data_IF_856801906872
#
_entry.id   IF_856801906872
#
_cell.length_a   1.000
_cell.length_b   1.000
_cell.length_c   1.000
_cell.angle_alpha   90.00
_cell.angle_beta   90.00
_cell.angle_gamma   90.00
#
_symmetry.space_group_name_H-M   'P 1'
#
loop_
_entity.id
_entity.type
_entity.pdbx_description
1 polymer ?
#
# COMPACT_ATOMS: atom_id res chain seq x y z
N UNK A 1 -14.41 -12.14 15.98
CA UNK A 1 -14.32 -10.83 14.88
C UNK A 1 -13.55 -11.77 14.00
N UNK A 2 -13.33 -11.37 12.65
CA UNK A 2 -12.68 -11.52 11.90
C UNK A 2 -11.17 -10.57 11.76
N UNK A 3 -9.99 -11.10 12.20
CA UNK A 3 -8.67 -10.29 12.14
C UNK A 3 -8.72 -9.83 11.16
N UNK A 4 -7.78 -8.43 10.72
CA UNK A 4 -8.24 -7.59 9.60
C UNK A 4 -6.37 -8.00 9.45
N UNK A 5 -5.93 -7.53 7.87
CA UNK A 5 -4.56 -7.23 7.44
C UNK A 5 -4.58 -5.90 6.59
N UNK A 6 -3.76 -4.93 7.16
CA UNK A 6 -3.75 -3.78 6.42
C UNK A 6 -2.74 -3.90 5.82
N UNK A 7 -2.99 -3.44 4.35
CA UNK A 7 -2.32 -3.90 3.46
C UNK A 7 -1.00 -2.17 3.02
N UNK A 8 -1.54 -1.04 3.68
CA UNK A 8 -1.03 0.18 3.86
C UNK A 8 -0.34 1.42 4.90
N UNK A 9 0.62 1.11 5.16
CA UNK A 9 1.27 1.52 6.37
C UNK A 9 2.09 2.26 6.40
N UNK A 10 2.32 3.58 6.16
CA UNK A 10 3.31 3.96 6.36
C UNK A 10 4.40 3.80 7.59
N UNK A 11 5.79 3.84 7.53
CA UNK A 11 6.73 4.03 8.47
C UNK A 11 6.28 6.18 9.11
N UNK A 12 5.82 6.24 10.29
CA UNK A 12 5.26 7.39 10.75
C UNK A 12 5.82 7.42 12.18
N UNK A 13 7.12 7.10 12.51
CA UNK A 13 7.49 6.92 13.74
C UNK A 13 8.22 8.18 14.32
N UNK A 14 8.58 8.95 15.43
CA UNK A 14 9.38 9.63 15.74
C UNK A 14 10.98 10.28 14.63
N UNK A 15 11.54 9.08 14.43
CA UNK A 15 12.90 9.30 13.86
C UNK A 15 12.86 9.30 12.53
N UNK A 16 11.51 9.34 11.98
CA UNK A 16 11.02 9.46 10.59
C UNK A 16 10.78 10.76 10.22
N UNK A 17 9.98 11.29 10.97
CA UNK A 17 9.57 12.52 11.15
C UNK A 17 10.67 13.51 11.54
N UNK A 18 11.78 13.08 12.27
CA UNK A 18 12.81 14.21 12.69
C UNK A 18 13.94 14.14 11.36
N UNK A 19 13.72 12.95 10.82
CA UNK A 19 14.78 12.85 9.49
C UNK A 19 13.33 13.51 8.03
N UNK A 20 12.83 14.15 8.15
CA UNK A 20 11.65 14.37 7.11
C UNK A 20 11.56 13.79 5.86
N UNK A 21 10.85 12.41 6.10
CA UNK A 21 10.74 11.09 5.88
C UNK A 21 9.60 10.81 5.67
N UNK A 22 8.87 11.65 6.33
CA UNK A 22 7.25 11.48 6.11
C UNK A 22 6.31 11.95 4.79
N UNK A 23 6.55 12.59 4.20
CA UNK A 23 5.70 13.17 2.80
C UNK A 23 4.67 14.30 3.06
N UNK A 24 4.42 14.44 4.73
CA UNK A 24 3.83 15.24 5.02
C UNK A 24 3.80 16.60 5.46
N UNK A 25 2.99 17.70 4.81
CA UNK A 25 3.80 18.74 5.60
C UNK A 25 2.24 19.44 6.47
N UNK A 26 2.61 20.16 7.37
CA UNK A 26 1.40 20.42 8.64
C UNK A 26 0.19 21.02 7.69
N UNK A 27 0.20 21.19 6.58
CA UNK A 27 -1.13 22.01 5.56
C UNK A 27 -2.09 20.62 5.14
N UNK A 28 -1.26 19.23 4.76
CA UNK A 28 -1.61 18.12 4.22
C UNK A 28 -2.46 17.59 6.23
N UNK A 29 -1.74 17.35 7.15
CA UNK A 29 -2.06 17.14 7.86
C UNK A 29 -3.74 18.01 8.50
N UNK A 30 -3.75 19.08 8.57
CA UNK A 30 -4.29 19.28 8.82
C UNK A 30 -5.41 19.16 8.05
N UNK A 31 -5.49 19.41 6.47
CA UNK A 31 -6.24 18.60 5.72
C UNK A 31 -6.96 17.75 5.85
N UNK A 32 -6.27 16.17 6.15
CA UNK A 32 -7.00 15.19 6.58
C UNK A 32 -7.68 14.72 8.00
N UNK A 33 -7.16 15.73 8.46
CA UNK A 33 -7.72 16.06 10.07
C UNK A 33 -7.19 15.43 10.99
N UNK A 34 -5.74 14.76 10.34
CA UNK A 34 -4.46 13.86 11.52
C UNK A 34 -4.82 14.52 13.07
N UNK A 35 -5.21 13.51 14.26
CA UNK A 35 -5.02 14.06 15.64
C UNK A 35 -3.36 14.54 15.94
N UNK A 36 -3.54 15.44 17.25
CA UNK A 36 -2.53 15.96 17.44
C UNK A 36 -1.41 14.60 17.94
N UNK A 37 -1.99 13.87 18.58
CA UNK A 37 -1.17 12.41 19.35
C UNK A 37 -0.31 11.88 17.89
N UNK A 38 -1.16 11.81 16.68
CA UNK A 38 -0.37 11.04 15.47
C UNK A 38 0.29 12.04 15.13
N UNK A 39 0.39 13.04 15.20
CA UNK A 39 1.14 14.20 14.21
C UNK A 39 2.70 13.89 14.54
N UNK A 40 3.07 13.55 16.53
CA UNK A 40 4.18 13.35 17.18
C UNK A 40 5.01 11.99 16.76
N UNK A 41 3.94 11.29 15.99
CA UNK A 41 4.80 9.78 15.27
C UNK A 41 4.41 8.56 16.42
N UNK A 42 4.50 7.24 15.92
CA UNK A 42 4.03 6.26 16.90
C UNK A 42 5.34 5.58 16.57
N UNK A 43 5.90 4.40 17.34
CA UNK A 43 7.43 3.77 17.28
C UNK A 43 6.31 2.47 17.16
N UNK A 44 6.93 1.01 16.80
CA UNK A 44 6.52 -0.11 16.49
C UNK A 44 5.68 -0.92 17.38
N UNK A 45 6.41 -0.53 18.71
CA UNK A 45 5.36 -1.20 20.00
C UNK A 45 3.97 -0.24 19.99
N UNK A 46 4.54 0.80 20.23
CA UNK A 46 2.81 1.31 20.25
C UNK A 46 1.63 1.37 19.17
N UNK A 47 2.90 1.39 18.27
CA UNK A 47 1.34 0.79 16.70
C UNK A 47 0.86 -0.30 17.18
N UNK A 48 1.70 -1.39 17.37
CA UNK A 48 1.16 -2.63 17.67
C UNK A 48 0.12 -3.05 18.46
N UNK A 49 0.08 -1.50 19.87
CA UNK A 49 -0.99 -1.38 20.34
C UNK A 49 -2.26 -0.94 19.73
N UNK A 50 -2.00 -0.10 19.06
CA UNK A 50 -3.04 0.16 18.29
C UNK A 50 -3.49 -0.78 16.68
N UNK A 51 -2.99 -1.44 16.38
CA UNK A 51 -3.47 -2.93 15.51
C UNK A 51 -3.94 -3.63 16.44
N UNK A 52 -3.72 -3.71 17.84
CA UNK A 52 -4.27 -4.91 18.88
C UNK A 52 -5.78 -4.45 19.14
N UNK A 53 -5.79 -3.08 19.42
CA UNK A 53 -7.13 -2.19 19.90
C UNK A 53 -8.10 -2.38 18.56
N UNK A 54 -7.72 -2.73 17.47
CA UNK A 54 -8.06 -2.23 15.91
C UNK A 54 -8.58 -3.37 15.27
N UNK A 55 -8.29 -4.77 15.98
CA UNK A 55 -8.49 -5.87 15.37
C UNK A 55 -7.36 -6.60 14.26
N UNK A 56 -6.23 -5.58 13.92
CA UNK A 56 -5.57 -5.85 13.12
C UNK A 56 -4.19 -6.86 13.42
N UNK A 57 -4.15 -7.73 12.64
CA UNK A 57 -3.17 -8.97 12.81
C UNK A 57 -2.29 -8.99 12.14
N UNK A 58 -1.72 -8.28 11.00
CA UNK A 58 -0.60 -8.02 10.25
C UNK A 58 -0.78 -6.55 9.63
N UNK A 59 -0.10 -6.17 9.04
CA UNK A 59 0.37 -4.95 8.86
C UNK A 59 1.11 -5.07 7.29
N UNK A 60 1.79 -4.52 6.11
CA UNK A 60 2.65 -4.21 5.41
C UNK A 60 3.28 -2.71 5.60
N UNK A 61 4.31 -2.84 5.91
CA UNK A 61 5.45 -1.34 6.34
C UNK A 61 5.63 -1.15 4.91
N UNK A 62 5.87 0.49 4.71
CA UNK A 62 6.04 0.51 3.35
C UNK A 62 7.81 1.46 3.69
N UNK A 63 8.99 0.98 3.05
CA UNK A 63 10.08 1.28 2.79
C UNK A 63 9.73 2.11 1.40
N UNK A 64 9.82 3.29 1.90
CA UNK A 64 9.23 4.30 0.48
C UNK A 64 10.06 4.90 -0.01
N UNK A 65 10.14 5.29 -1.49
CA UNK A 65 11.06 6.15 -2.18
C UNK A 65 9.87 6.78 -3.15
N UNK A 66 9.94 8.05 -2.85
CA UNK A 66 9.22 9.20 -2.98
C UNK A 66 9.54 10.18 -4.11
N UNK A 67 9.84 10.54 -5.64
CA UNK A 67 10.52 10.91 -6.21
C UNK A 67 11.98 10.61 -6.63
N UNK A 68 12.12 11.38 -7.62
CA UNK A 68 13.59 11.03 -7.79
C UNK A 68 14.58 11.99 -6.95
N UNK A 69 15.50 11.47 -6.33
CA UNK A 69 16.80 11.62 -5.27
C UNK A 69 17.46 12.71 -5.66
N UNK A 70 17.43 13.44 -6.98
CA UNK A 70 17.58 15.27 -7.30
C UNK A 70 16.50 15.80 -7.27
N UNK A 71 15.49 15.64 -6.47
CA UNK A 71 14.19 16.55 -6.84
C UNK A 71 13.88 17.04 -5.54
N UNK A 72 13.54 18.30 -5.52
CA UNK A 72 13.39 18.73 -4.35
C UNK A 72 12.24 18.17 -3.80
N UNK A 73 11.70 18.02 -2.55
CA UNK A 73 10.61 16.98 -1.95
C UNK A 73 11.11 15.87 -1.74
N UNK A 74 11.82 15.07 -2.81
CA UNK A 74 11.74 13.65 -2.66
C UNK A 74 12.51 13.36 -1.26
N UNK A 75 11.65 12.06 -0.88
CA UNK A 75 12.20 11.45 0.13
C UNK A 75 12.43 9.74 -0.03
N UNK A 76 13.15 9.01 1.21
CA UNK A 76 13.25 7.96 1.31
C UNK A 76 13.04 7.15 2.73
N UNK A 77 12.38 6.39 2.98
CA UNK A 77 13.02 5.43 4.19
C UNK A 77 13.56 4.22 3.63
N UNK A 78 14.73 3.96 4.47
CA UNK A 78 15.48 2.60 4.07
C UNK A 78 15.04 1.36 4.46
N UNK A 79 15.23 0.25 3.12
CA UNK A 79 14.86 -1.24 3.68
C UNK A 79 14.70 -1.51 5.08
N UNK A 80 16.45 -1.27 5.52
CA UNK A 80 17.14 -1.30 6.60
C UNK A 80 16.28 -1.20 7.84
N UNK A 81 14.98 0.08 7.88
CA UNK A 81 14.67 0.77 8.82
C UNK A 81 13.52 -0.04 9.06
N UNK A 82 12.55 -0.88 7.77
CA UNK A 82 11.55 -1.16 7.66
C UNK A 82 11.72 -2.88 8.04
N UNK A 83 13.04 -2.96 7.88
CA UNK A 83 13.38 -4.51 8.40
C UNK A 83 13.31 -4.58 9.90
N UNK A 84 14.30 -3.90 10.20
CA UNK A 84 13.96 -3.49 11.86
C UNK A 84 12.45 -3.51 12.63
N UNK A 85 12.37 -2.60 12.33
CA UNK A 85 10.59 -3.16 12.70
C UNK A 85 10.04 -4.30 11.88
N UNK A 86 10.05 -5.20 11.37
CA UNK A 86 9.53 -6.14 11.19
C UNK A 86 10.39 -7.49 11.89
N UNK A 87 11.51 -7.15 12.06
CA UNK A 87 12.45 -7.61 12.80
C UNK A 87 11.95 -8.25 14.75
N UNK A 88 11.88 -6.72 14.75
CA UNK A 88 11.08 -6.62 16.13
C UNK A 88 9.62 -7.09 16.45
N UNK A 89 8.59 -7.34 15.30
CA UNK A 89 7.59 -7.82 15.25
C UNK A 89 7.38 -8.58 14.19
N UNK A 90 8.19 -10.22 14.40
CA UNK A 90 8.13 -10.89 12.80
C UNK A 90 6.83 -11.67 12.22
N UNK A 91 5.70 -11.69 13.44
CA UNK A 91 4.40 -11.96 13.32
C UNK A 91 3.15 -11.03 13.21
N UNK A 92 3.56 -9.54 13.24
CA UNK A 92 2.73 -8.32 12.80
C UNK A 92 3.16 -7.54 11.74
N UNK A 93 4.26 -7.71 11.08
CA UNK A 93 4.77 -6.46 10.52
C UNK A 93 5.64 -7.72 9.34
N UNK A 94 5.18 -6.86 7.58
CA UNK A 94 6.10 -7.48 6.70
C UNK A 94 6.28 -6.21 5.82
N UNK A 95 7.51 -6.02 5.56
CA UNK A 95 8.10 -5.48 4.43
C UNK A 95 7.68 -5.22 3.05
N UNK A 96 7.52 -3.77 2.48
CA UNK A 96 6.92 -3.42 1.07
C UNK A 96 8.27 -2.35 0.52
N UNK A 97 8.93 -3.15 -0.69
CA UNK A 97 9.87 -2.36 -1.34
C UNK A 97 9.64 -1.22 -1.82
N UNK A 98 10.40 0.08 -1.67
CA UNK A 98 9.59 1.06 -2.34
C UNK A 98 10.51 1.09 -3.99
N UNK A 99 10.19 1.23 -5.15
CA UNK A 99 10.79 1.15 -6.18
C UNK A 99 10.50 2.78 -6.50
N UNK A 100 11.81 2.89 -7.44
CA UNK A 100 12.28 4.49 -8.05
C UNK A 100 12.63 3.99 -9.04
N UNK A 101 12.00 4.34 -10.40
CA UNK A 101 12.33 3.86 -11.75
C UNK A 101 13.41 4.76 -12.43
N UNK A 102 13.83 5.82 -11.67
CA UNK A 102 15.36 6.59 -12.12
C UNK A 102 16.79 6.27 -11.76
N UNK A 103 16.52 5.09 -11.01
CA UNK A 103 17.98 4.05 -10.34
C UNK A 103 18.13 3.49 -11.57
N UNK A 104 17.92 3.14 -12.60
CA UNK A 104 17.96 1.59 -13.43
C UNK A 104 18.81 0.45 -12.52
N UNK A 105 19.69 0.51 -13.03
CA UNK A 105 20.22 -1.21 -12.47
C UNK A 105 20.69 -1.25 -11.03
N UNK A 106 20.57 -0.21 -10.50
CA UNK A 106 20.78 -0.03 -8.76
C UNK A 106 19.70 -0.45 -8.51
N UNK A 107 18.39 -0.04 -8.61
CA UNK A 107 16.70 -0.47 -8.24
C UNK A 107 16.97 -1.92 -7.87
N UNK A 108 16.97 -2.61 -9.28
CA UNK A 108 17.37 -4.02 -9.86
C UNK A 108 17.97 -4.70 -8.23
N UNK A 109 19.17 -4.10 -8.43
CA UNK A 109 20.10 -4.91 -7.37
C UNK A 109 19.24 -4.46 -5.91
N UNK A 110 18.54 -3.55 -5.78
CA UNK A 110 18.07 -2.97 -4.42
C UNK A 110 17.06 -3.88 -4.07
N UNK A 111 16.27 -4.11 -5.16
CA UNK A 111 15.04 -4.82 -5.15
C UNK A 111 15.25 -6.55 -4.72
N UNK A 112 16.80 -7.29 -5.41
CA UNK A 112 17.28 -8.53 -4.75
C UNK A 112 17.64 -8.26 -3.24
N UNK A 113 17.95 -7.40 -3.12
CA UNK A 113 18.30 -7.36 -1.44
C UNK A 113 17.48 -6.73 -0.59
N UNK A 114 16.26 -6.13 -1.16
CA UNK A 114 15.05 -6.37 -0.44
C UNK A 114 14.44 -7.85 -0.09
N UNK A 115 14.21 -8.67 -0.92
CA UNK A 115 13.91 -9.89 -1.30
C UNK A 115 14.44 -10.55 -0.28
N UNK A 116 16.31 -10.83 0.23
CA UNK A 116 17.26 -11.40 0.51
C UNK A 116 16.81 -10.75 2.48
N UNK A 117 16.24 -9.15 2.47
CA UNK A 117 16.00 -8.87 3.81
C UNK A 117 14.51 -9.61 4.14
N UNK A 118 13.60 -10.11 3.67
CA UNK A 118 12.17 -10.88 3.30
C UNK A 118 11.15 -10.20 3.36
N UNK A 119 11.24 -9.11 2.71
CA UNK A 119 10.09 -8.35 2.08
C UNK A 119 9.43 -8.87 1.20
N UNK A 120 8.19 -8.78 1.06
CA UNK A 120 6.75 -9.36 0.46
C UNK A 120 6.00 -8.92 -0.67
N UNK A 121 6.78 -8.03 -0.89
CA UNK A 121 5.95 -7.29 -2.11
C UNK A 121 6.92 -5.81 -2.52
N UNK A 122 6.52 -5.25 -3.34
CA UNK A 122 7.43 -3.95 -4.21
C UNK A 122 6.31 -2.39 -3.82
N UNK A 123 6.40 -1.52 -3.58
CA UNK A 123 5.26 -0.33 -3.69
C UNK A 123 6.04 0.74 -4.75
N UNK A 124 5.31 1.38 -5.75
CA UNK A 124 5.63 2.67 -5.76
C UNK A 124 4.14 3.72 -5.74
N UNK A 125 4.60 5.05 -5.99
CA UNK A 125 4.44 6.19 -6.39
C UNK A 125 4.70 6.90 -7.72
N UNK A 126 3.87 6.69 -8.49
CA UNK A 126 4.04 7.07 -9.67
C UNK A 126 3.64 8.51 -10.02
N UNK A 127 3.24 8.95 -9.04
CA UNK A 127 2.87 10.28 -9.08
C UNK A 127 4.15 11.76 -8.85
N UNK A 128 4.91 10.81 -7.40
CA UNK A 128 6.07 11.64 -7.50
C UNK A 128 7.12 11.58 -8.33
N UNK A 129 7.21 10.77 -9.00
CA UNK A 129 8.15 10.45 -10.45
C UNK A 129 7.72 10.97 -11.83
N UNK A 130 6.22 11.93 -11.71
CA UNK A 130 5.65 12.18 -12.59
C UNK A 130 5.73 11.06 -14.32
N UNK A 131 5.75 9.82 -13.62
CA UNK A 131 6.09 8.95 -14.68
C UNK A 131 4.50 8.24 -14.55
N UNK A 132 3.84 7.78 -15.85
CA UNK A 132 2.70 7.04 -15.79
C UNK A 132 3.28 6.04 -15.66
N UNK A 133 2.19 4.48 -15.22
CA UNK A 133 3.07 3.05 -14.29
C UNK A 133 2.66 2.73 -15.73
N UNK A 134 2.44 2.87 -16.80
CA UNK A 134 2.65 1.88 -18.33
C UNK A 134 4.10 2.73 -19.15
N UNK A 135 4.30 3.51 -18.39
CA UNK A 135 6.15 3.93 -19.42
C UNK A 135 7.04 3.00 -19.21
N UNK A 136 7.72 2.54 -20.19
CA UNK A 136 8.83 1.63 -20.31
C UNK A 136 9.99 1.88 -18.98
N UNK A 137 9.98 3.31 -18.33
CA UNK A 137 11.47 3.07 -17.61
C UNK A 137 10.63 2.19 -15.98
N UNK A 138 9.88 1.90 -16.01
CA UNK A 138 9.14 0.65 -15.03
C UNK A 138 9.02 -0.62 -15.06
N UNK A 139 9.10 -0.79 -16.58
CA UNK A 139 9.42 -2.48 -17.00
C UNK A 139 10.30 -3.38 -16.59
N UNK A 140 11.60 -2.60 -16.53
CA UNK A 140 12.43 -3.53 -15.83
C UNK A 140 12.28 -4.06 -14.57
N UNK A 141 11.52 -3.13 -13.61
CA UNK A 141 11.19 -3.43 -12.47
C UNK A 141 10.24 -4.31 -12.21
N UNK A 142 8.77 -3.99 -13.13
CA UNK A 142 8.25 -4.96 -13.19
C UNK A 142 8.37 -7.05 -13.26
N UNK A 143 9.19 -6.91 -14.76
CA UNK A 143 10.21 -7.98 -14.61
C UNK A 143 10.80 -8.44 -14.01
N UNK A 144 11.95 -7.64 -13.14
CA UNK A 144 12.45 -8.12 -11.64
C UNK A 144 11.22 -8.57 -10.57
N UNK A 145 10.49 -7.78 -10.26
CA UNK A 145 9.14 -8.37 -9.61
C UNK A 145 8.46 -9.77 -9.75
N UNK A 146 8.44 -9.84 -11.43
CA UNK A 146 8.02 -11.19 -11.90
C UNK A 146 9.42 -12.36 -11.58
N UNK A 147 10.24 -11.79 -11.73
CA UNK A 147 11.58 -12.78 -11.46
C UNK A 147 11.58 -12.89 -9.87
N UNK A 148 11.40 -12.28 -9.18
CA UNK A 148 11.34 -12.44 -7.70
C UNK A 148 10.03 -12.71 -6.83
N UNK A 149 9.37 -13.44 -7.60
CA UNK A 149 7.74 -13.63 -7.46
C UNK A 149 7.25 -12.61 -6.30
N UNK A 150 7.54 -11.26 -6.42
CA UNK A 150 6.95 -10.25 -5.31
C UNK A 150 5.62 -9.28 -6.19
N UNK A 151 4.91 -9.33 -5.76
CA UNK A 151 3.09 -8.79 -6.17
C UNK A 151 4.04 -6.56 -5.96
N UNK A 152 3.39 -6.08 -7.03
CA UNK A 152 3.42 -4.68 -7.29
C UNK A 152 2.12 -3.76 -7.09
N UNK A 153 2.23 -3.17 -5.94
CA UNK A 153 1.83 -2.31 -5.04
C UNK A 153 1.92 -0.81 -5.97
N UNK A 154 0.64 -0.04 -6.29
CA UNK A 154 1.06 1.42 -7.11
C UNK A 154 0.08 2.10 -6.76
N UNK A 155 0.34 3.82 -6.61
CA UNK A 155 -0.80 4.37 -6.35
C UNK A 155 -1.36 4.95 -7.20
N UNK A 156 -2.86 4.68 -7.63
CA UNK A 156 -3.79 4.89 -8.59
C UNK A 156 -4.44 5.93 -8.54
N UNK A 157 -5.30 6.97 -9.28
CA UNK A 157 -6.26 7.47 -9.00
C UNK A 157 -5.15 8.85 -8.98
N UNK A 158 -6.14 10.37 -8.39
CA UNK A 158 -5.72 11.64 -8.09
C UNK A 158 -4.73 11.46 -7.17
N UNK A 159 -3.74 12.21 -7.49
CA UNK A 159 -2.55 12.71 -6.22
C UNK A 159 -3.08 14.01 -5.61
N UNK A 160 -2.97 13.93 -4.55
CA UNK A 160 -2.85 15.54 -3.39
C UNK A 160 -1.90 16.08 -3.74
N UNK A 161 -1.96 17.55 -2.65
CA UNK A 161 -0.75 18.20 -2.54
C UNK A 161 -0.29 18.14 -0.62
N UNK A 162 1.04 17.11 -1.22
CA UNK A 162 1.13 16.91 0.28
C UNK A 162 2.32 17.61 0.65
N UNK A 163 2.86 18.59 0.11
CA UNK A 163 3.68 19.67 0.30
C UNK A 163 3.18 20.53 -0.47
N UNK A 164 3.39 22.35 0.19
CA UNK A 164 2.40 23.13 -0.36
C UNK A 164 3.49 23.46 -1.48
N UNK A 165 4.61 23.29 -1.58
CA UNK A 165 5.89 23.58 -2.21
C UNK A 165 6.51 22.92 -3.38
N UNK A 166 5.82 21.46 -3.52
CA UNK A 166 6.14 20.17 -4.27
C UNK A 166 4.86 19.78 -4.71
N UNK A 167 4.12 19.93 -6.23
CA UNK A 167 2.74 19.99 -6.75
C UNK A 167 3.02 18.99 -8.07
N UNK A 168 2.70 17.88 -7.66
CA UNK A 168 2.74 16.60 -8.47
C UNK A 168 1.38 16.68 -9.29
N UNK A 169 1.70 16.09 -10.97
CA UNK A 169 0.44 15.75 -11.58
C UNK A 169 -0.02 14.70 -11.08
N UNK A 170 -1.13 14.24 -11.40
CA UNK A 170 -1.93 12.89 -11.29
C UNK A 170 -1.76 11.97 -12.61
N UNK A 171 -1.14 10.87 -12.87
CA UNK A 171 -0.20 10.88 -13.50
C UNK A 171 -0.72 8.97 -13.57
N UNK A 172 -1.06 8.31 -13.03
CA UNK A 172 -1.44 7.17 -12.73
C UNK A 172 -3.34 6.85 -12.49
N UNK A 173 -3.66 6.82 -14.11
CA UNK A 173 -5.38 6.38 -14.18
C UNK A 173 -5.08 4.91 -14.00
N UNK A 174 -6.23 4.08 -13.67
CA UNK A 174 -6.14 2.91 -12.99
C UNK A 174 -6.40 2.13 -14.47
N UNK A 175 -6.87 2.66 -15.73
CA UNK A 175 -6.89 2.35 -17.06
C UNK A 175 -5.24 1.70 -17.63
N UNK A 176 -4.27 2.63 -16.80
CA UNK A 176 -3.20 2.49 -17.57
C UNK A 176 -2.12 1.10 -17.01
N UNK A 177 -3.15 0.34 -16.16
CA UNK A 177 -3.01 -0.81 -15.72
C UNK A 177 -3.03 -2.23 -16.84
N UNK A 178 -4.15 -1.66 -17.43
CA UNK A 178 -4.44 -2.62 -18.66
C UNK A 178 -3.45 -3.26 -19.46
N UNK A 179 -2.63 -2.20 -19.49
CA UNK A 179 -1.27 -2.70 -20.59
C UNK A 179 0.11 -3.17 -19.41
N UNK A 180 0.02 -3.17 -18.77
CA UNK A 180 0.50 -3.81 -17.82
C UNK A 180 0.39 -5.22 -17.00
N UNK A 181 -1.12 -5.48 -17.05
CA UNK A 181 -1.18 -6.86 -17.08
C UNK A 181 -1.32 -7.79 -18.13
N UNK A 182 -1.81 -7.02 -19.38
CA UNK A 182 -1.21 -7.69 -20.79
C UNK A 182 0.17 -8.36 -20.62
N UNK A 183 1.20 -7.12 -20.87
CA UNK A 183 2.62 -7.51 -20.72
C UNK A 183 3.25 -8.60 -19.86
N UNK A 184 2.80 -8.01 -18.48
CA UNK A 184 3.17 -8.96 -17.09
C UNK A 184 2.19 -10.19 -16.39
N UNK A 185 1.46 -11.38 -17.38
CA UNK A 185 0.67 -11.58 -16.91
C UNK A 185 0.61 -12.64 -15.34
N UNK A 186 1.98 -12.57 -15.04
CA UNK A 186 2.46 -13.12 -14.22
C UNK A 186 2.27 -12.27 -12.70
N UNK A 187 2.37 -10.97 -13.28
CA UNK A 187 2.56 -9.82 -12.27
C UNK A 187 1.48 -9.59 -11.71
N UNK A 188 1.20 -9.49 -10.21
CA UNK A 188 0.27 -9.07 -9.09
C UNK A 188 0.51 -8.28 -9.37
N UNK A 189 -0.85 -7.06 -9.58
CA UNK A 189 -1.05 -5.30 -9.59
C UNK A 189 -1.54 -5.59 -8.56
N UNK A 190 -1.43 -4.14 -7.54
CA UNK A 190 -2.75 -3.91 -6.42
C UNK A 190 -2.94 -2.40 -6.82
N UNK A 191 -3.74 -2.10 -7.53
CA UNK A 191 -3.82 -0.38 -7.35
C UNK A 191 -4.57 -0.18 -6.25
N UNK A 192 -4.11 1.07 -5.46
CA UNK A 192 -4.37 1.49 -4.10
C UNK A 192 -4.88 2.53 -3.92
N UNK A 193 -5.55 3.47 -2.96
CA UNK A 193 -6.15 4.72 -3.05
C UNK A 193 -7.63 4.52 -4.05
N UNK A 194 -7.99 3.45 -4.10
CA UNK A 194 -9.78 3.16 -4.27
C UNK A 194 -9.36 3.67 -6.66
N UNK A 195 -8.01 4.23 -6.94
CA UNK A 195 -8.55 4.85 -8.14
C UNK A 195 -9.27 6.00 -8.22
N UNK A 196 -9.63 6.90 -6.86
CA UNK A 196 -10.47 7.81 -6.69
C UNK A 196 -9.75 9.16 -7.94
N UNK A 197 -10.61 9.80 -8.64
CA UNK A 197 -11.91 9.65 -8.83
C UNK A 197 -12.17 8.96 -10.00
N UNK A 198 -11.61 7.77 -10.66
CA UNK A 198 -11.96 6.59 -11.50
C UNK A 198 -12.16 5.35 -11.21
N UNK A 199 -13.03 5.23 -9.96
CA UNK A 199 -12.88 3.74 -9.31
C UNK A 199 -13.91 3.14 -10.34
N UNK A 200 -14.23 3.27 -11.42
CA UNK A 200 -15.12 2.63 -12.64
C UNK A 200 -14.13 1.83 -13.47
N UNK A 201 -12.84 2.43 -13.74
CA UNK A 201 -11.80 2.14 -14.38
C UNK A 201 -11.12 0.82 -13.52
N UNK A 202 -10.84 1.37 -12.30
CA UNK A 202 -10.03 0.53 -10.88
C UNK A 202 -10.97 -0.55 -11.29
N UNK A 203 -12.10 -0.80 -11.26
CA UNK A 203 -13.19 -2.26 -11.07
C UNK A 203 -13.15 -3.01 -12.19
N UNK A 204 -13.18 -2.09 -13.47
CA UNK A 204 -13.24 -2.80 -14.61
C UNK A 204 -11.36 -3.63 -15.01
N UNK A 205 -10.40 -2.96 -14.29
CA UNK A 205 -8.73 -3.46 -14.04
C UNK A 205 -9.05 -4.93 -13.45
N UNK A 206 -9.60 -4.76 -12.12
CA UNK A 206 -9.91 -5.26 -11.76
C UNK A 206 -10.56 -6.84 -11.70
N UNK A 207 -11.69 -6.46 -12.37
CA UNK A 207 -12.46 -7.66 -13.42
C UNK A 207 -12.06 -8.65 -14.32
N UNK A 208 -11.21 -7.30 -15.32
CA UNK A 208 -10.46 -8.00 -16.30
C UNK A 208 -9.20 -8.81 -16.05
N UNK A 209 -9.03 -8.72 -15.35
CA UNK A 209 -7.39 -9.26 -15.09
C UNK A 209 -7.42 -10.18 -13.34
N UNK A 210 -6.84 -11.50 -13.67
CA UNK A 210 -6.96 -12.46 -12.79
C UNK A 210 -5.84 -11.57 -11.29
N UNK A 211 -4.99 -11.56 -12.19
CA UNK A 211 -3.49 -10.90 -10.98
C UNK A 211 -3.52 -9.27 -10.44
N UNK A 212 -4.98 -8.46 -10.72
CA UNK A 212 -5.18 -7.23 -10.40
C UNK A 212 -6.07 -6.90 -9.35
N UNK A 213 -5.85 -6.16 -8.36
CA UNK A 213 -6.55 -5.77 -7.04
C UNK A 213 -6.80 -4.88 -6.86
N UNK A 214 -7.86 -4.22 -6.06
CA UNK A 214 -7.71 -2.66 -5.38
C UNK A 214 -7.32 -2.42 -3.83
N UNK A 215 -6.82 -2.24 -3.66
CA UNK A 215 -6.68 -1.31 -2.11
C UNK A 215 -7.81 -0.12 -1.59
N UNK A 216 -8.54 -0.42 -0.66
CA UNK A 216 -9.12 0.46 -0.45
C UNK A 216 -8.90 1.58 0.47
N UNK A 217 -7.48 1.71 0.85
CA UNK A 217 -6.42 2.54 1.94
C UNK A 217 -7.02 4.12 1.31
N UNK A 218 -6.49 5.12 1.76
CA UNK A 218 -6.24 6.68 1.58
C UNK A 218 -7.85 7.14 2.03
N UNK A 219 -8.86 6.45 1.98
CA UNK A 219 -10.02 7.09 1.93
C UNK A 219 -10.48 6.08 2.93
N UNK A 220 -11.25 7.16 3.77
CA UNK A 220 -12.37 6.61 4.99
C UNK A 220 -13.16 5.56 4.90
N UNK A 221 -14.00 4.56 4.89
CA UNK A 221 -14.34 3.54 4.03
C UNK A 221 -16.06 4.25 4.32
N UNK A 222 -16.23 4.86 5.12
CA UNK A 222 -17.88 5.50 4.52
C UNK A 222 -17.75 6.84 4.06
N UNK A 223 -16.71 6.52 2.74
CA UNK A 223 -16.73 7.71 1.66
C UNK A 223 -16.53 6.88 0.26
N UNK A 224 -16.40 5.46 0.84
CA UNK A 224 -16.34 4.38 -0.67
C UNK A 224 -17.29 4.73 -1.21
N UNK A 225 -16.98 4.66 -3.05
CA UNK A 225 -18.18 4.99 -3.80
C UNK A 225 -18.68 3.23 -3.68
N UNK A 226 -20.60 4.06 -3.72
CA UNK A 226 -21.32 2.83 -4.02
C UNK A 226 -21.13 1.62 -5.39
N UNK A 227 -20.39 2.26 -5.90
CA UNK A 227 -20.14 1.03 -7.25
C UNK A 227 -19.46 0.01 -6.48
N UNK A 228 -18.13 0.68 -5.96
CA UNK A 228 -16.98 -0.25 -5.21
C UNK A 228 -17.75 -0.78 -4.20
N UNK A 229 -18.27 -0.30 -3.23
CA UNK A 229 -19.23 -1.36 -2.12
C UNK A 229 -19.79 -2.34 -2.72
N UNK A 230 -20.54 -1.95 -3.48
CA UNK A 230 -21.82 -3.12 -4.48
C UNK A 230 -20.90 -4.27 -5.34
N UNK A 231 -19.40 -3.78 -5.68
CA UNK A 231 -18.35 -5.12 -6.15
C UNK A 231 -17.73 -5.81 -4.98
N UNK A 232 -17.23 -5.27 -4.03
CA UNK A 232 -16.85 -6.08 -2.91
C UNK A 232 -17.83 -7.14 -2.40
N UNK A 233 -19.01 -6.42 -2.24
CA UNK A 233 -19.99 -7.17 -1.66
C UNK A 233 -20.20 -8.48 -2.64
N UNK A 234 -20.46 -8.35 -4.19
CA UNK A 234 -20.80 -9.00 -5.16
C UNK A 234 -20.09 -10.35 -5.62
N UNK A 235 -19.81 -10.32 -6.76
CA UNK A 235 -18.86 -10.71 -7.77
C UNK A 235 -17.43 -10.46 -7.71
N UNK A 236 -17.12 -9.21 -7.05
CA UNK A 236 -15.80 -8.89 -7.05
C UNK A 236 -15.11 -8.67 -5.34
N UNK A 237 -15.92 -9.63 -4.66
CA UNK A 237 -15.48 -9.89 -3.24
C UNK A 237 -14.04 -10.48 -3.17
N UNK A 238 -13.65 -10.95 -4.33
CA UNK A 238 -12.28 -11.61 -3.52
C UNK A 238 -11.37 -11.05 -4.67
N UNK A 239 -11.26 -9.57 -4.86
CA UNK A 239 -10.64 -8.37 -5.75
C UNK A 239 -10.15 -7.37 -4.57
N UNK A 240 -10.81 -7.47 -3.63
CA UNK A 240 -10.26 -5.55 -2.59
C UNK A 240 -9.95 -6.36 -1.18
N UNK A 241 -8.80 -5.32 -1.58
CA UNK A 241 -8.15 -5.43 0.20
C UNK A 241 -8.44 -4.31 0.66
N UNK A 242 -8.33 -4.44 2.42
CA UNK A 242 -8.49 -3.31 3.06
C UNK A 242 -6.74 -2.66 3.13
N UNK A 243 -6.44 -1.77 3.45
CA UNK A 243 -5.70 -0.90 4.00
C UNK A 243 -6.19 0.39 4.52
N UNK A 244 -5.49 1.31 5.64
CA UNK A 244 -5.59 2.75 6.37
C UNK A 244 -4.94 3.37 5.73
N UNK A 245 -3.89 3.67 5.01
CA UNK A 245 -2.77 4.57 4.61
C UNK A 245 -2.29 5.23 5.84
N UNK A 246 -1.61 4.29 6.99
CA UNK A 246 -1.79 5.06 8.25
C UNK A 246 -0.34 6.01 7.87
N UNK A 247 -0.23 7.22 8.74
CA UNK A 247 -1.54 7.40 9.88
C UNK A 247 -2.41 8.66 8.90
N UNK A 248 -2.49 8.47 7.87
CA UNK A 248 -3.69 9.23 7.28
C UNK A 248 -5.69 8.67 8.24
N UNK A 249 -5.35 7.33 8.10
CA UNK A 249 -6.57 7.06 8.34
C UNK A 249 -5.95 6.26 10.41
N UNK A 250 -6.76 6.61 10.80
CA UNK A 250 -6.34 5.66 12.23
C UNK A 250 -7.25 3.89 11.75
N UNK A 251 -6.46 3.00 12.21
CA UNK A 251 -6.45 1.40 11.97
C UNK A 251 -7.99 1.20 12.88
N UNK A 252 -8.32 1.77 13.97
CA UNK A 252 -9.37 1.17 14.79
C UNK A 252 -10.53 2.11 14.00
N UNK A 253 -10.75 3.35 13.37
CA UNK A 253 -11.56 4.13 12.50
C UNK A 253 -11.76 3.77 11.55
N UNK A 254 -11.11 2.70 10.73
CA UNK A 254 -10.58 2.24 9.18
C UNK A 254 -11.54 0.87 9.48
N UNK A 255 -11.63 0.24 10.22
CA UNK A 255 -11.82 -1.04 10.63
C UNK A 255 -13.47 -1.22 10.89
N UNK A 256 -13.32 -0.14 12.09
CA UNK A 256 -15.37 0.32 12.58
C UNK A 256 -16.15 0.72 11.19
N UNK A 257 -15.05 1.61 10.54
CA UNK A 257 -16.17 1.59 9.54
C UNK A 257 -16.33 0.95 8.05
N UNK A 258 -15.57 0.13 8.10
CA UNK A 258 -15.21 -1.26 7.28
C UNK A 258 -16.79 -1.84 7.69
N UNK A 259 -17.01 -2.58 9.35
CA UNK A 259 -17.77 -3.06 9.72
C UNK A 259 -19.41 -2.29 9.60
N UNK A 260 -19.50 -1.07 9.25
CA UNK A 260 -21.04 -0.62 9.32
C UNK A 260 -21.45 -0.54 7.72
N UNK A 261 -20.66 -0.91 6.48
CA UNK A 261 -21.16 -1.29 5.59
C UNK A 261 -22.13 -2.28 5.60
N UNK A 262 -21.96 -3.30 6.25
CA UNK A 262 -23.05 -4.52 6.21
C UNK A 262 -22.83 -5.07 5.43
N UNK A 263 -21.44 -5.75 4.64
CA UNK A 263 -20.89 -6.45 3.75
C UNK A 263 -21.28 -7.95 4.15
N UNK A 264 -21.82 -8.72 2.86
CA UNK A 264 -21.65 -10.40 3.61
C UNK A 264 -20.74 -10.94 3.97
N UNK A 265 -20.82 -11.76 5.07
CA UNK A 265 -19.89 -12.10 6.02
C UNK A 265 -18.60 -12.56 5.39
N UNK A 266 -18.78 -13.46 4.22
CA UNK A 266 -18.09 -14.07 3.53
C UNK A 266 -17.37 -12.59 2.42
N UNK A 267 -18.01 -12.01 2.45
CA UNK A 267 -17.55 -10.81 1.58
C UNK A 267 -16.44 -10.04 2.29
N UNK A 268 -16.95 -9.68 3.56
CA UNK A 268 -16.20 -9.30 4.43
C UNK A 268 -14.84 -9.85 5.31
N UNK A 269 -15.11 -11.44 5.57
CA UNK A 269 -13.92 -11.60 5.24
C UNK A 269 -12.40 -12.11 4.40
N UNK A 270 -12.91 -11.86 3.32
CA UNK A 270 -12.71 -11.83 2.36
C UNK A 270 -11.77 -10.31 1.81
N UNK A 271 -12.48 -8.95 2.53
CA UNK A 271 -11.79 -8.11 1.86
C UNK A 271 -11.11 -7.69 3.40
N UNK A 272 -10.77 -8.34 4.32
CA UNK A 272 -10.50 -7.76 5.48
C UNK A 272 -9.49 -8.80 5.69
N UNK A 273 -9.30 -9.91 4.76
CA UNK A 273 -7.92 -10.88 5.47
C UNK A 273 -7.35 -11.32 4.22
N UNK A 274 -8.75 -12.39 3.60
CA UNK A 274 -7.93 -13.49 2.58
C UNK A 274 -7.59 -12.85 1.51
N UNK A 275 -7.80 -12.56 0.84
CA UNK A 275 -8.02 -11.50 -0.06
C UNK A 275 -6.01 -10.73 -0.38
N UNK A 276 -5.72 -10.45 0.89
CA UNK A 276 -4.19 -10.02 1.30
C UNK A 276 -3.38 -11.05 1.47
N UNK A 277 -3.80 -12.39 1.85
CA UNK A 277 -2.96 -13.56 2.15
C UNK A 277 -2.83 -14.06 0.55
N UNK A 278 -3.63 -13.89 -0.32
CA UNK A 278 -4.01 -14.30 -2.13
C UNK A 278 -3.04 -13.54 -2.47
N UNK A 279 -3.00 -12.44 -2.05
CA UNK A 279 -1.84 -10.84 -3.42
C UNK A 279 -0.64 -10.97 -3.15
N UNK A 280 -0.69 -11.37 -1.26
CA UNK A 280 1.10 -11.45 -1.13
C UNK A 280 1.20 -13.12 0.09
N UNK A 281 1.51 -13.95 -1.34
CA UNK A 281 2.08 -15.16 -0.65
C UNK A 281 2.88 -15.37 0.25
N UNK A 282 4.21 -14.98 -0.29
CA UNK A 282 5.49 -14.55 1.18
C UNK A 282 5.15 -13.72 2.25
N UNK A 283 4.01 -13.34 2.48
CA UNK A 283 3.90 -13.03 3.72
C UNK A 283 2.33 -14.09 4.42
N UNK A 284 1.96 -14.42 3.44
CA UNK A 284 0.98 -15.34 4.33
C UNK A 284 1.73 -16.98 4.43
N UNK A 285 3.00 -17.40 3.93
CA UNK A 285 3.83 -18.13 4.42
C UNK A 285 4.53 -18.23 5.52
N UNK A 286 4.92 -16.57 5.94
CA UNK A 286 5.68 -15.88 7.37
C UNK A 286 4.55 -16.42 8.13
N UNK A 287 3.59 -15.59 7.83
CA UNK A 287 2.55 -15.77 9.11
C UNK A 287 2.13 -17.35 9.33
N UNK A 288 2.11 -17.84 8.29
CA UNK A 288 1.80 -19.79 8.76
C UNK A 288 2.61 -20.14 9.58
N UNK A 289 3.79 -19.88 8.97
CA UNK A 289 5.51 -20.25 9.74
C UNK A 289 5.44 -19.94 11.45
N UNK A 290 5.38 -18.52 11.63
CA UNK A 290 5.39 -18.00 12.84
C UNK A 290 3.86 -18.65 13.48
N UNK A 291 2.53 -19.08 13.37
CA UNK A 291 1.48 -19.60 14.09
C UNK A 291 1.66 -21.25 14.35
N UNK A 292 3.20 -22.06 13.73
CA UNK A 292 3.27 -23.76 14.15
C UNK A 292 4.56 -23.62 14.85
N UNK A 293 5.06 -22.21 15.47
CA UNK A 293 6.13 -22.16 16.63
C UNK A 293 5.80 -21.72 17.82
#
# INVERSE_FOLDING_TARGET
>A
MTKAIDIVVNLFGPEQIAAGQTGFDAAFMDQVRMPDAMRAGVDADAYVQIMDEAGIEHSLLMAVRAGDRNWKGSFEIPYETVARWCDRHPTRFSGLAGADPSRGMEQLQDLERAAALGFVGVHAYPHWFRLAPDAARWYPIYAKCCELELPFMLQVGQNLIYQKDVRLPSVARPILLDQIAIDFPELTLIGIHVGTPWSDEMIAMAWKHERVFIGIDAYAPKHLPANLIRYMNSYGSHKVLFGTDWPVIDPRRGVAEMEAHNLRPEAHEKVMRSNALTAFPKMAARMGAAGAA
#
